data_IF_612969646667
#
_entry.id   IF_612969646667
#
_cell.length_a   1.000
_cell.length_b   1.000
_cell.length_c   1.000
_cell.angle_alpha   90.00
_cell.angle_beta   90.00
_cell.angle_gamma   90.00
#
_symmetry.space_group_name_H-M   'P 1'
#
loop_
_entity.id
_entity.type
_entity.pdbx_description
1 polymer ?
#
# COMPACT_ATOMS: atom_id res chain seq x y z
N UNK A 1 5.33 -2.41 -1.08
CA UNK A 1 6.00 -3.28 -0.51
C UNK A 1 6.93 -4.30 -1.90
N UNK A 2 7.71 -4.87 -1.33
CA UNK A 2 8.51 -6.12 -2.68
C UNK A 2 7.68 -6.65 -3.14
N UNK A 3 7.33 -6.73 -4.29
CA UNK A 3 6.80 -7.73 -5.31
C UNK A 3 5.37 -7.20 -4.90
N UNK A 4 5.49 -5.94 -5.07
CA UNK A 4 4.19 -5.88 -5.44
C UNK A 4 4.12 -4.95 -6.92
N UNK A 5 2.66 -5.19 -7.25
CA UNK A 5 2.65 -4.45 -8.78
C UNK A 5 2.16 -3.27 -8.33
N UNK A 6 2.43 -2.50 -9.09
CA UNK A 6 1.85 -0.82 -9.47
C UNK A 6 1.75 -0.44 -11.09
N UNK A 7 0.62 -0.91 -10.98
CA UNK A 7 0.51 -0.40 -12.46
C UNK A 7 0.68 1.13 -12.93
N UNK A 8 0.89 1.26 -13.95
CA UNK A 8 1.23 2.97 -14.93
C UNK A 8 -0.04 3.84 -14.36
N UNK A 9 0.33 4.91 -13.92
CA UNK A 9 -0.30 6.14 -13.95
C UNK A 9 -1.07 5.73 -12.37
N UNK A 10 -0.81 5.12 -11.78
CA UNK A 10 -1.31 5.20 -10.28
C UNK A 10 -0.44 5.53 -9.28
N UNK A 11 -0.82 6.18 -8.57
CA UNK A 11 -0.08 7.48 -7.32
C UNK A 11 -0.07 6.28 -6.09
N UNK A 12 0.86 6.65 -4.98
CA UNK A 12 0.54 6.31 -3.75
C UNK A 12 1.49 7.29 -3.03
N UNK A 13 0.51 7.27 -1.77
CA UNK A 13 0.47 8.55 -0.96
C UNK A 13 1.89 8.42 -0.18
N UNK A 14 2.18 9.36 0.52
CA UNK A 14 3.15 9.36 1.52
C UNK A 14 2.72 8.74 2.63
N UNK A 15 4.51 7.93 3.35
CA UNK A 15 3.87 6.88 4.52
C UNK A 15 2.62 5.32 4.11
N UNK A 16 2.43 5.66 2.89
CA UNK A 16 1.15 4.36 2.62
C UNK A 16 2.23 3.06 2.46
N UNK A 17 1.59 2.13 2.80
CA UNK A 17 2.19 1.02 2.78
C UNK A 17 1.28 -0.21 1.73
N UNK A 18 2.10 -0.97 1.45
CA UNK A 18 1.09 -2.03 -0.14
C UNK A 18 2.34 -3.41 0.00
N UNK A 19 1.38 -4.12 0.92
CA UNK A 19 1.93 -5.68 1.20
C UNK A 19 2.59 -6.20 -0.10
N UNK A 20 3.26 -6.87 0.25
CA UNK A 20 3.84 -8.29 -1.13
C UNK A 20 3.14 -8.72 -1.52
N UNK A 21 2.78 -8.69 -2.70
CA UNK A 21 2.39 -9.88 -3.42
C UNK A 21 0.86 -8.94 -4.23
N UNK A 22 0.50 -7.96 -3.51
CA UNK A 22 -0.59 -6.99 -4.08
C UNK A 22 -0.32 -6.67 -5.09
N UNK A 23 -1.70 -6.09 -6.23
CA UNK A 23 -1.70 -5.79 -7.24
C UNK A 23 -2.57 -4.19 -7.10
N UNK A 24 -2.06 -3.26 -7.33
CA UNK A 24 -2.90 -2.11 -7.03
C UNK A 24 -3.08 -1.03 -8.48
N UNK A 25 -4.15 -1.26 -8.51
CA UNK A 25 -5.19 -0.39 -10.21
C UNK A 25 -5.19 1.01 -9.46
N UNK A 26 -5.75 1.02 -8.12
CA UNK A 26 -6.19 2.71 -8.09
C UNK A 26 -5.52 3.60 -7.51
N UNK A 27 -5.18 4.84 -7.26
CA UNK A 27 -4.72 5.67 -6.51
C UNK A 27 -4.60 5.37 -5.32
N UNK A 28 -3.76 5.58 -4.68
CA UNK A 28 -3.12 5.27 -2.56
C UNK A 28 -3.08 6.36 -2.17
N UNK A 29 -4.02 6.81 -1.05
CA UNK A 29 -4.42 8.03 -0.38
C UNK A 29 -2.83 7.52 0.86
N UNK A 30 -2.51 9.23 1.01
CA UNK A 30 -1.56 9.01 2.33
C UNK A 30 -1.72 8.01 3.38
N UNK A 31 -0.94 7.85 4.20
CA UNK A 31 -1.00 7.02 5.31
C UNK A 31 -1.75 5.76 5.54
N UNK A 32 -2.22 4.80 4.44
CA UNK A 32 -2.85 3.73 4.43
C UNK A 32 -2.31 2.35 4.19
N UNK A 33 -2.57 1.41 5.12
CA UNK A 33 -2.46 -0.13 4.25
C UNK A 33 -3.23 -0.76 3.27
N UNK A 34 -2.67 -1.22 2.29
CA UNK A 34 -3.57 -1.56 1.37
C UNK A 34 -2.77 -3.20 0.63
N UNK A 35 -3.76 -4.04 0.60
CA UNK A 35 -3.17 -5.38 0.55
C UNK A 35 -4.39 -6.23 -0.45
N UNK A 36 -4.18 -7.39 -1.44
CA UNK A 36 -4.41 -8.19 -2.36
C UNK A 36 -4.14 -7.58 -3.31
N UNK A 37 -5.25 -9.03 -4.13
CA UNK A 37 -5.35 -8.83 -5.74
C UNK A 37 -6.80 -8.49 -5.77
N UNK A 38 -7.01 -7.74 -6.96
CA UNK A 38 -6.93 -6.13 -6.16
C UNK A 38 -6.56 -5.64 -5.29
N UNK A 39 -5.71 -4.82 -5.13
CA UNK A 39 -5.19 -4.32 -4.12
C UNK A 39 -6.47 -3.58 -3.09
N UNK A 40 -6.76 -4.10 -1.85
CA UNK A 40 -7.97 -3.14 -0.94
C UNK A 40 -7.44 -2.34 -0.01
N UNK A 41 -8.48 -1.74 0.93
CA UNK A 41 -8.00 -1.21 2.02
C UNK A 41 -7.87 -1.47 3.20
N UNK A 42 -6.94 -1.65 4.08
CA UNK A 42 -6.69 -2.49 5.17
C UNK A 42 -7.02 -1.85 6.50
N UNK A 43 -6.23 -0.68 6.66
CA UNK A 43 -6.00 0.06 7.66
C UNK A 43 -5.49 1.44 7.31
N UNK A 44 -5.23 2.18 8.09
CA UNK A 44 -4.83 3.54 8.21
C UNK A 44 -3.73 3.39 9.03
N UNK A 45 -2.86 3.71 8.50
CA UNK A 45 -0.99 3.59 9.11
C UNK A 45 -1.11 4.72 9.97
N UNK A 46 -0.23 4.00 11.76
CA UNK A 46 -0.48 4.97 12.78
C UNK A 46 0.55 5.60 13.13
N UNK A 47 1.23 6.13 13.68
CA UNK A 47 2.61 6.91 14.60
C UNK A 47 3.17 5.43 15.03
N UNK A 48 2.60 4.90 16.05
CA UNK A 48 3.18 3.86 16.31
C UNK A 48 3.21 2.65 15.48
N UNK A 49 2.83 2.52 14.19
CA UNK A 49 3.38 1.22 13.66
C UNK A 49 4.51 1.44 12.69
N UNK A 50 4.88 0.06 12.68
CA UNK A 50 6.51 0.26 11.97
C UNK A 50 6.42 -1.11 10.98
N UNK A 51 6.06 -0.09 9.61
CA UNK A 51 5.93 -1.77 8.52
C UNK A 51 7.80 -1.71 7.97
N UNK A 52 8.49 -1.04 8.40
CA UNK A 52 9.97 -0.85 7.84
C UNK A 52 10.37 -2.60 7.74
N UNK A 53 9.75 -2.83 9.22
CA UNK A 53 10.80 -4.36 9.08
C UNK A 53 10.30 -5.63 8.98
N UNK A 54 8.81 -5.34 7.93
CA UNK A 54 8.16 -6.43 7.68
C UNK A 54 8.72 -6.76 6.56
#
# INVERSE_FOLDING_TARGET
GRNAIILPGVSIGDHSVVAAGSVVFDDIPARQVWRGNPAAFVKHVRATDDFRRS
#
